data_IF_374426469818
#
_entry.id   IF_374426469818
#
_cell.length_a   1.000
_cell.length_b   1.000
_cell.length_c   1.000
_cell.angle_alpha   90.00
_cell.angle_beta   90.00
_cell.angle_gamma   90.00
#
_symmetry.space_group_name_H-M   'P 1'
#
loop_
_entity.id
_entity.type
_entity.pdbx_description
1 polymer ?
#
# COMPACT_ATOMS: atom_id res chain seq x y z
N UNK A 1 16.63 -17.38 13.47
CA UNK A 1 16.49 -16.33 13.85
C UNK A 1 15.23 -15.48 13.53
N UNK A 2 14.22 -15.22 14.61
CA UNK A 2 13.00 -14.28 14.54
C UNK A 2 13.55 -13.04 13.94
N UNK A 3 13.40 -13.25 12.38
CA UNK A 3 13.03 -12.42 11.55
C UNK A 3 12.09 -11.07 11.43
N UNK A 4 12.32 -9.79 12.35
CA UNK A 4 11.86 -8.31 12.38
C UNK A 4 12.43 -8.20 10.75
N UNK A 5 11.67 -8.31 10.25
CA UNK A 5 12.01 -7.64 8.80
C UNK A 5 12.78 -6.12 9.08
N UNK A 6 13.97 -5.27 9.00
CA UNK A 6 14.01 -3.90 8.75
C UNK A 6 13.80 -3.10 7.60
N UNK A 7 13.29 -1.83 7.59
CA UNK A 7 13.15 -0.85 6.49
C UNK A 7 13.74 -1.08 5.39
N UNK A 8 14.95 -1.18 5.26
CA UNK A 8 15.92 -1.45 4.52
C UNK A 8 16.07 -2.71 4.38
N UNK A 9 15.63 -3.74 4.33
CA UNK A 9 15.12 -4.74 3.95
C UNK A 9 14.09 -4.58 2.48
N UNK A 10 13.49 -3.52 2.61
CA UNK A 10 12.28 -3.49 1.61
C UNK A 10 12.54 -2.55 0.65
N UNK A 11 12.74 -1.02 1.63
CA UNK A 11 12.85 0.20 1.14
C UNK A 11 14.49 0.91 0.93
N UNK A 12 14.71 1.79 -0.10
CA UNK A 12 16.32 1.77 -0.06
C UNK A 12 16.00 3.75 0.57
N UNK A 13 16.89 3.21 2.18
CA UNK A 13 16.64 4.06 3.11
C UNK A 13 17.67 5.55 3.20
N UNK A 14 18.70 5.35 1.90
CA UNK A 14 19.66 6.12 1.62
C UNK A 14 19.07 6.83 0.98
N UNK A 15 18.01 6.43 -0.29
CA UNK A 15 17.37 7.74 -1.26
C UNK A 15 16.40 8.38 -0.46
N UNK A 16 15.47 7.82 0.86
CA UNK A 16 14.43 8.30 1.57
C UNK A 16 15.06 9.67 2.05
N UNK A 17 16.42 9.23 3.05
CA UNK A 17 16.97 9.74 3.97
C UNK A 17 17.29 11.72 2.60
N UNK A 18 18.10 11.25 1.67
CA UNK A 18 18.14 11.63 0.30
C UNK A 18 17.47 12.97 0.44
N UNK A 19 16.58 12.70 -0.15
CA UNK A 19 14.89 12.77 -0.83
C UNK A 19 14.53 13.68 0.33
N UNK A 20 14.95 13.88 2.01
CA UNK A 20 13.61 14.58 2.94
C UNK A 20 15.23 15.83 3.50
N UNK A 21 16.04 15.42 2.64
CA UNK A 21 17.49 16.47 3.41
C UNK A 21 17.02 17.98 3.73
N UNK A 22 16.66 18.48 2.65
CA UNK A 22 16.04 19.58 2.56
C UNK A 22 14.76 20.01 3.40
N UNK A 23 14.15 19.43 3.86
CA UNK A 23 13.10 19.31 4.73
C UNK A 23 13.29 18.55 6.15
N UNK A 24 13.57 18.19 6.31
CA UNK A 24 13.67 16.99 8.00
C UNK A 24 15.26 16.30 7.68
N UNK A 25 16.08 16.31 8.62
CA UNK A 25 17.17 15.74 9.35
C UNK A 25 16.84 14.33 9.65
N UNK A 26 16.79 13.59 8.91
CA UNK A 26 16.69 11.96 9.12
C UNK A 26 18.34 11.46 9.51
N UNK A 27 18.11 10.25 10.08
CA UNK A 27 19.66 9.61 10.88
C UNK A 27 19.25 8.30 10.53
N UNK A 28 20.22 7.63 10.61
CA UNK A 28 19.87 5.57 10.14
C UNK A 28 20.56 5.29 11.87
N UNK A 29 21.59 6.06 12.63
CA UNK A 29 21.48 5.59 14.31
C UNK A 29 21.79 6.69 14.77
N UNK A 30 21.48 6.64 16.11
CA UNK A 30 21.05 7.37 17.46
C UNK A 30 21.77 8.49 17.42
N UNK A 31 22.20 9.65 17.82
CA UNK A 31 23.26 10.33 18.23
C UNK A 31 23.67 10.15 19.64
N UNK A 32 24.93 9.98 19.74
CA UNK A 32 25.34 9.51 20.84
C UNK A 32 25.06 10.34 22.33
N UNK A 33 24.51 11.65 21.90
CA UNK A 33 23.77 12.82 22.97
C UNK A 33 22.82 12.04 23.30
N UNK A 34 21.83 11.40 22.70
CA UNK A 34 20.31 10.61 22.88
C UNK A 34 20.45 9.61 23.56
N UNK A 35 19.87 9.56 24.78
CA UNK A 35 19.50 8.68 25.55
C UNK A 35 18.23 7.45 25.19
N UNK A 36 18.71 6.40 24.98
CA UNK A 36 17.08 5.02 25.06
C UNK A 36 16.52 4.70 26.77
N UNK A 37 16.97 5.07 27.70
CA UNK A 37 17.38 4.73 29.02
C UNK A 37 15.40 4.82 29.76
N UNK A 38 15.09 6.52 29.07
CA UNK A 38 13.46 6.91 29.68
C UNK A 38 12.71 7.57 28.25
N UNK A 39 12.84 6.84 27.34
CA UNK A 39 12.10 7.83 26.17
C UNK A 39 10.77 7.70 26.28
N UNK A 40 10.14 8.69 26.48
CA UNK A 40 8.53 8.54 26.38
C UNK A 40 7.74 8.01 24.70
N UNK A 41 7.24 6.86 24.61
CA UNK A 41 6.21 6.24 23.98
C UNK A 41 5.11 7.17 23.56
N UNK A 42 4.92 7.76 22.95
CA UNK A 42 3.97 8.61 22.38
C UNK A 42 2.93 8.17 21.31
N UNK A 43 1.49 7.67 21.39
CA UNK A 43 0.87 7.13 20.36
C UNK A 43 0.24 7.95 19.83
N UNK A 44 0.00 8.23 18.22
CA UNK A 44 -0.42 9.03 17.70
C UNK A 44 -1.24 8.88 16.71
N UNK A 45 -2.22 9.22 16.61
CA UNK A 45 -3.32 8.85 15.55
C UNK A 45 -2.32 9.23 14.30
N UNK A 46 -2.69 8.63 13.18
CA UNK A 46 -2.25 9.11 12.04
C UNK A 46 -3.27 9.79 11.16
N UNK A 47 -2.35 11.04 10.89
CA UNK A 47 -2.92 12.60 10.43
C UNK A 47 -3.60 13.26 10.62
N UNK A 48 -2.75 13.53 12.25
CA UNK A 48 -2.75 14.43 13.15
C UNK A 48 -2.81 16.25 13.12
N UNK A 49 -3.43 17.08 13.30
CA UNK A 49 -3.38 18.02 12.68
C UNK A 49 -2.63 18.81 13.85
N UNK A 50 -1.69 20.05 13.21
CA UNK A 50 -0.87 20.97 14.20
C UNK A 50 -1.20 21.45 15.34
N UNK A 51 -2.78 21.43 15.75
CA UNK A 51 -3.27 21.68 17.47
C UNK A 51 -2.83 20.77 18.04
N UNK A 52 -3.57 19.55 17.51
CA UNK A 52 -3.04 18.26 17.98
C UNK A 52 -1.74 17.70 18.53
N UNK A 53 -0.66 18.25 17.30
CA UNK A 53 0.85 17.87 17.88
C UNK A 53 0.99 19.03 18.47
N UNK A 54 0.53 20.61 19.14
CA UNK A 54 1.34 21.09 19.89
C UNK A 54 0.23 21.14 21.71
N UNK A 55 -0.76 20.60 21.27
CA UNK A 55 -1.25 20.49 22.41
C UNK A 55 -1.06 19.60 23.11
N UNK A 56 -0.06 18.12 22.46
CA UNK A 56 -0.59 16.39 23.03
C UNK A 56 1.01 16.26 23.04
N UNK A 57 1.75 16.53 21.38
CA UNK A 57 2.98 16.05 21.48
C UNK A 57 3.99 16.99 21.94
N UNK A 58 4.13 18.18 21.75
CA UNK A 58 5.07 19.37 21.63
C UNK A 58 5.30 19.25 23.26
N UNK A 59 4.31 19.39 24.47
CA UNK A 59 4.43 19.70 25.89
C UNK A 59 5.75 18.54 26.20
N UNK A 60 5.20 17.12 26.12
CA UNK A 60 6.36 15.75 25.85
C UNK A 60 7.40 16.03 25.65
N UNK A 61 7.57 16.32 24.07
CA UNK A 61 9.37 16.27 23.40
C UNK A 61 9.88 17.95 24.39
N UNK A 62 9.06 18.89 24.45
CA UNK A 62 10.08 19.70 24.65
C UNK A 62 10.87 19.32 26.32
N UNK A 63 9.82 18.95 26.93
CA UNK A 63 10.23 18.00 28.61
C UNK A 63 11.02 16.99 28.39
N UNK A 64 11.06 16.01 27.75
CA UNK A 64 11.58 15.16 27.27
C UNK A 64 13.31 15.11 26.53
N UNK A 65 13.59 15.82 25.59
CA UNK A 65 14.11 15.77 24.33
C UNK A 65 14.01 14.57 23.18
N UNK A 66 13.49 13.97 23.79
CA UNK A 66 13.27 12.79 22.32
C UNK A 66 12.03 11.69 22.97
N UNK A 67 11.71 11.94 21.55
CA UNK A 67 9.94 10.82 22.20
C UNK A 67 10.07 9.44 20.75
N UNK A 68 9.22 8.35 21.49
CA UNK A 68 9.42 7.12 20.26
C UNK A 68 7.63 7.25 19.77
N UNK A 69 7.20 8.22 18.67
CA UNK A 69 6.00 7.62 18.48
C UNK A 69 5.44 6.41 17.61
N UNK A 70 4.72 6.30 18.12
CA UNK A 70 3.95 5.16 17.47
C UNK A 70 2.20 5.36 17.09
N UNK A 71 2.43 5.06 15.88
CA UNK A 71 1.07 5.81 14.97
C UNK A 71 0.51 4.27 15.19
N UNK A 72 -0.82 4.56 14.89
CA UNK A 72 -2.30 4.08 14.68
C UNK A 72 -3.41 4.53 13.57
N UNK A 73 -3.82 3.47 13.16
CA UNK A 73 -5.23 3.70 11.97
C UNK A 73 -6.45 3.77 13.30
N UNK A 74 -6.89 5.47 13.13
CA UNK A 74 -7.96 5.38 13.92
C UNK A 74 -9.44 4.88 12.89
N UNK A 75 -9.26 4.85 11.83
CA UNK A 75 -9.97 4.70 10.62
C UNK A 75 -9.20 4.15 9.36
N UNK A 76 -9.82 3.02 8.84
CA UNK A 76 -9.19 2.58 7.19
C UNK A 76 -9.57 3.57 6.31
N UNK A 77 -9.91 4.54 6.26
CA UNK A 77 -10.29 5.20 5.54
C UNK A 77 -9.28 6.37 5.55
N UNK A 78 -9.36 6.89 4.02
CA UNK A 78 -7.80 8.20 3.76
C UNK A 78 -8.56 9.03 3.11
N UNK A 79 -10.38 9.20 3.36
CA UNK A 79 -10.99 10.54 2.92
C UNK A 79 -10.40 11.59 3.07
N UNK A 80 -10.05 12.96 2.05
CA UNK A 80 -9.63 13.85 3.00
C UNK A 80 -11.09 14.54 3.50
N UNK A 81 -10.44 15.17 4.88
CA UNK A 81 -11.32 15.54 5.60
C UNK A 81 -11.64 17.03 5.26
N UNK A 82 -12.51 17.78 6.06
CA UNK A 82 -12.84 19.11 6.28
C UNK A 82 -11.71 19.87 6.68
N UNK A 83 -11.14 19.29 7.98
CA UNK A 83 -10.03 19.81 8.37
C UNK A 83 -8.18 19.33 7.90
N UNK A 84 -8.60 18.68 6.73
CA UNK A 84 -7.12 18.59 5.91
C UNK A 84 -7.66 19.96 5.16
N UNK A 85 -7.29 20.56 5.62
CA UNK A 85 -6.48 21.64 4.97
C UNK A 85 -5.29 21.90 3.83
N UNK A 86 -4.67 23.28 3.74
CA UNK A 86 -3.89 23.25 2.70
C UNK A 86 -2.74 22.17 2.63
N UNK A 87 -2.42 21.76 1.29
CA UNK A 87 -1.85 20.82 1.00
C UNK A 87 -0.80 20.62 2.22
N UNK A 88 -0.31 19.42 2.81
CA UNK A 88 1.29 19.11 3.05
C UNK A 88 2.15 18.67 2.43
N UNK A 89 3.19 19.20 2.27
CA UNK A 89 3.84 19.19 0.84
C UNK A 89 4.85 17.87 1.40
N UNK A 90 5.64 17.96 2.97
CA UNK A 90 5.96 17.59 3.57
C UNK A 90 5.24 15.23 3.10
N UNK A 91 4.22 15.26 3.97
CA UNK A 91 3.24 14.34 4.10
C UNK A 91 3.77 13.94 2.42
N UNK A 92 3.03 14.38 1.36
CA UNK A 92 3.26 14.44 -0.16
C UNK A 92 4.31 13.41 -0.68
N UNK A 93 5.46 14.51 -0.37
CA UNK A 93 6.89 14.02 -0.54
C UNK A 93 7.27 12.84 -0.37
N UNK A 94 6.36 12.66 1.43
CA UNK A 94 7.20 11.83 2.27
C UNK A 94 6.35 10.05 1.70
N UNK A 95 5.59 10.35 1.30
CA UNK A 95 4.24 9.05 1.22
C UNK A 95 4.19 8.99 -0.56
N UNK A 96 4.68 10.05 -1.41
CA UNK A 96 4.57 9.26 -2.46
C UNK A 96 5.80 9.49 -3.57
N UNK A 97 7.01 10.74 -3.20
CA UNK A 97 7.77 10.80 -3.74
C UNK A 97 9.38 10.10 -3.05
N UNK A 98 9.26 9.89 -2.03
CA UNK A 98 10.66 9.93 -1.03
C UNK A 98 10.66 8.10 -0.70
N UNK A 99 9.64 7.81 -1.16
CA UNK A 99 9.70 6.08 -0.74
C UNK A 99 9.85 5.30 -2.10
N UNK A 100 10.90 4.14 -1.95
CA UNK A 100 11.31 3.80 -3.00
C UNK A 100 11.65 2.33 -2.80
N UNK A 101 11.17 1.06 -3.55
CA UNK A 101 11.98 -0.29 -2.99
C UNK A 101 13.46 -0.64 -3.54
N UNK A 102 13.80 -0.85 -2.80
CA UNK A 102 15.50 -1.59 -2.87
C UNK A 102 16.02 -2.13 -4.14
N UNK A 103 16.53 -1.85 -4.73
CA UNK A 103 16.87 -2.12 -6.59
C UNK A 103 16.53 -3.87 -6.44
N UNK A 104 17.23 -4.58 -5.72
CA UNK A 104 16.62 -5.99 -6.05
C UNK A 104 15.02 -6.59 -5.78
N UNK A 105 14.19 -6.16 -4.96
CA UNK A 105 12.85 -6.38 -4.85
C UNK A 105 12.57 -5.80 -6.14
N UNK A 106 12.57 -4.17 -6.71
CA UNK A 106 12.39 -3.57 -7.56
C UNK A 106 12.19 -4.55 -8.84
N UNK A 107 13.88 -5.09 -9.33
CA UNK A 107 14.09 -5.42 -10.39
C UNK A 107 12.41 -6.77 -10.47
N UNK A 108 12.45 -7.41 -9.35
CA UNK A 108 11.41 -8.59 -9.32
C UNK A 108 10.11 -8.25 -9.92
N UNK A 109 9.55 -6.96 -9.16
CA UNK A 109 8.35 -6.39 -9.55
C UNK A 109 8.15 -5.82 -10.52
N UNK A 110 9.03 -5.22 -11.07
CA UNK A 110 9.62 -4.67 -13.51
C UNK A 110 9.43 -5.92 -13.27
N UNK A 111 10.14 -6.98 -13.45
CA UNK A 111 10.22 -8.59 -13.83
C UNK A 111 8.67 -9.22 -14.66
N UNK A 112 7.96 -9.10 -13.01
CA UNK A 112 6.76 -10.02 -12.92
C UNK A 112 5.28 -9.23 -13.95
N UNK A 113 5.92 -7.36 -13.73
CA UNK A 113 4.88 -6.62 -14.83
C UNK A 113 4.99 -7.06 -15.88
N UNK A 114 6.44 -7.22 -16.54
CA UNK A 114 6.41 -7.48 -17.74
C UNK A 114 6.38 -8.40 -18.37
N UNK A 115 6.28 -9.86 -17.63
CA UNK A 115 6.00 -10.78 -17.97
C UNK A 115 4.12 -11.05 -17.90
N UNK A 116 3.75 -10.05 -17.27
CA UNK A 116 2.15 -9.92 -17.75
C UNK A 116 2.04 -9.36 -18.60
N UNK A 117 2.11 -8.57 -19.07
CA UNK A 117 2.43 -7.14 -20.60
C UNK A 117 2.89 -8.43 -21.90
N UNK A 118 3.54 -9.31 -21.75
CA UNK A 118 4.14 -9.67 -22.78
C UNK A 118 2.56 -11.34 -22.63
N UNK A 119 2.21 -11.24 -21.95
CA UNK A 119 1.02 -12.01 -22.17
C UNK A 119 -0.18 -11.71 -22.55
N UNK A 120 0.14 -11.04 -22.38
CA UNK A 120 -1.34 -9.41 -22.56
C UNK A 120 -0.88 -8.75 -23.91
N UNK A 121 0.57 -8.94 -24.87
CA UNK A 121 0.36 -8.15 -25.89
C UNK A 121 -0.80 -8.11 -26.89
N UNK A 122 -1.73 -9.34 -26.82
CA UNK A 122 -2.86 -9.21 -28.01
C UNK A 122 -4.22 -7.73 -27.27
N UNK A 123 -3.54 -7.55 -25.90
CA UNK A 123 -4.49 -6.42 -26.01
C UNK A 123 -3.90 -5.19 -25.35
N UNK A 124 -2.79 -5.05 -25.78
CA UNK A 124 -1.52 -3.94 -25.81
C UNK A 124 -1.22 -3.56 -24.66
N UNK A 125 -0.51 -5.24 -23.89
CA UNK A 125 0.39 -5.16 -23.14
C UNK A 125 -0.76 -4.42 -21.44
N UNK A 126 -1.84 -4.88 -21.78
CA UNK A 126 -3.20 -4.43 -20.47
C UNK A 126 -3.11 -5.50 -19.66
N UNK A 127 -3.03 -4.82 -18.50
CA UNK A 127 -3.95 -6.46 -17.47
C UNK A 127 -4.71 -5.55 -16.12
N UNK A 128 -5.13 -6.25 -15.56
CA UNK A 128 -5.92 -5.89 -14.37
C UNK A 128 -5.46 -6.85 -13.34
N UNK A 129 -5.26 -5.82 -12.09
CA UNK A 129 -5.35 -6.77 -10.71
C UNK A 129 -6.06 -6.82 -10.21
N UNK A 130 -6.43 -7.66 -9.37
CA UNK A 130 -7.69 -8.64 -8.54
C UNK A 130 -6.81 -8.50 -7.11
N UNK A 131 -7.69 -7.58 -5.85
CA UNK A 131 -7.28 -8.32 -4.69
C UNK A 131 -8.62 -9.17 -4.35
N UNK A 132 -7.59 -10.63 -3.97
CA UNK A 132 -8.98 -11.57 -3.77
C UNK A 132 -8.38 -11.77 -2.77
N UNK A 133 -9.59 -11.83 -1.79
CA UNK A 133 -9.35 -12.80 -0.50
C UNK A 133 -10.54 -13.62 -0.25
N UNK A 134 -10.01 -14.75 -0.11
CA UNK A 134 -10.94 -16.49 -0.06
C UNK A 134 -11.67 -16.43 1.36
N UNK A 135 -10.76 -16.14 2.19
CA UNK A 135 -11.14 -15.89 3.37
C UNK A 135 -13.22 -14.94 3.45
N UNK A 136 -13.10 -14.07 2.63
CA UNK A 136 -14.47 -13.15 2.61
C UNK A 136 -15.26 -13.82 2.02
N UNK A 137 -15.23 -14.71 0.63
CA UNK A 137 -15.46 -15.43 -0.11
C UNK A 137 -16.31 -16.74 0.64
N UNK A 138 -15.64 -17.24 1.95
CA UNK A 138 -16.28 -18.40 2.35
C UNK A 138 -17.22 -17.81 3.51
N UNK A 139 -18.62 -17.99 3.21
CA UNK A 139 -19.46 -18.37 4.22
C UNK A 139 -19.29 -19.92 4.94
N UNK A 140 -18.99 -19.61 6.29
CA UNK A 140 -18.78 -20.47 7.17
C UNK A 140 -18.44 -22.02 7.00
N UNK A 141 -17.57 -22.23 7.25
CA UNK A 141 -16.96 -23.77 7.25
C UNK A 141 -15.68 -24.12 6.42
N UNK A 142 -14.21 -23.53 6.20
CA UNK A 142 -13.46 -23.99 5.24
C UNK A 142 -11.93 -23.65 6.10
N UNK A 143 -11.53 -24.67 6.82
CA UNK A 143 -10.34 -24.53 7.08
C UNK A 143 -8.87 -24.43 6.16
N UNK A 144 -8.55 -23.26 5.38
CA UNK A 144 -7.71 -23.09 4.52
C UNK A 144 -6.73 -21.98 4.37
N UNK A 145 -6.11 -22.75 5.61
CA UNK A 145 -4.68 -21.79 6.12
C UNK A 145 -3.76 -21.64 4.93
N UNK A 146 -3.96 -20.52 3.92
CA UNK A 146 -2.62 -19.75 3.27
C UNK A 146 -3.50 -18.75 2.26
N UNK A 147 -2.39 -17.66 1.66
CA UNK A 147 -2.66 -17.05 0.71
C UNK A 147 -2.45 -17.39 -0.64
N UNK A 148 -2.61 -19.17 -0.70
CA UNK A 148 -2.15 -19.61 -2.26
C UNK A 148 -3.87 -20.22 -2.60
N UNK A 149 -3.24 -20.15 -4.00
CA UNK A 149 -4.40 -20.26 -5.35
C UNK A 149 -5.17 -21.65 -4.48
N UNK A 150 -6.65 -21.28 -4.31
CA UNK A 150 -7.54 -23.02 -3.64
C UNK A 150 -8.03 -22.87 -4.71
N UNK A 151 -8.77 -24.32 -4.44
CA UNK A 151 -9.28 -25.08 -5.76
C UNK A 151 -10.49 -24.55 -6.37
N UNK A 152 -10.81 -24.31 -5.40
CA UNK A 152 -12.15 -23.62 -5.32
C UNK A 152 -12.45 -22.38 -6.08
N UNK A 153 -11.19 -21.49 -6.55
CA UNK A 153 -10.98 -20.56 -7.33
C UNK A 153 -10.85 -20.97 -8.81
N UNK A 154 -10.89 -22.29 -9.29
CA UNK A 154 -10.63 -23.02 -10.55
C UNK A 154 -11.95 -22.53 -11.45
N UNK A 155 -13.32 -22.24 -11.25
CA UNK A 155 -14.14 -21.70 -11.57
C UNK A 155 -13.39 -20.34 -12.34
N UNK A 156 -12.44 -19.12 -11.71
CA UNK A 156 -12.37 -18.41 -12.67
C UNK A 156 -11.29 -18.32 -13.27
N UNK A 157 -10.38 -19.25 -13.56
CA UNK A 157 -9.31 -19.81 -14.33
C UNK A 157 -10.11 -20.06 -15.78
N UNK A 158 -11.24 -20.90 -15.87
CA UNK A 158 -12.36 -21.32 -16.61
C UNK A 158 -13.05 -20.07 -17.39
N UNK A 159 -13.61 -18.98 -16.62
CA UNK A 159 -14.20 -17.94 -17.33
C UNK A 159 -12.98 -16.88 -17.70
N UNK A 160 -12.21 -16.51 -16.87
CA UNK A 160 -10.60 -15.93 -17.32
C UNK A 160 -9.62 -16.97 -17.90
N UNK A 161 -9.32 -17.08 -18.81
CA UNK A 161 -8.42 -18.40 -18.77
C UNK A 161 -6.97 -17.38 -18.53
N UNK A 162 -6.75 -16.16 -18.87
CA UNK A 162 -5.41 -15.70 -18.43
C UNK A 162 -5.58 -15.29 -17.38
N UNK A 163 -6.48 -15.53 -16.35
CA UNK A 163 -5.44 -15.11 -15.18
C UNK A 163 -4.33 -15.97 -14.62
N UNK A 164 -3.21 -15.10 -13.74
CA UNK A 164 -1.88 -15.62 -13.33
C UNK A 164 -2.26 -15.20 -11.82
N UNK A 165 -1.40 -15.76 -10.97
CA UNK A 165 -0.95 -15.53 -9.79
C UNK A 165 0.24 -14.94 -9.56
N UNK A 166 0.76 -14.35 -8.24
CA UNK A 166 1.81 -14.06 -8.27
C UNK A 166 3.15 -15.27 -8.24
N UNK A 167 2.89 -16.65 -8.16
CA UNK A 167 3.50 -17.56 -7.56
C UNK A 167 4.01 -18.00 -9.48
N UNK A 168 2.83 -17.50 -10.25
CA UNK A 168 3.34 -18.22 -11.66
C UNK A 168 4.59 -16.96 -12.32
N UNK A 169 3.63 -15.85 -12.17
CA UNK A 169 4.31 -14.58 -12.56
C UNK A 169 5.82 -14.57 -12.11
N UNK A 170 6.09 -14.82 -10.99
CA UNK A 170 7.92 -14.55 -10.18
C UNK A 170 8.52 -15.42 -10.76
N UNK A 171 9.77 -15.06 -10.87
CA UNK A 171 11.21 -15.75 -11.71
C UNK A 171 11.08 -17.35 -9.86
N UNK A 172 11.04 -18.11 -10.87
CA UNK A 172 11.37 -19.59 -9.73
C UNK A 172 12.54 -19.69 -8.91
N UNK A 173 13.34 -18.68 -9.29
CA UNK A 173 14.80 -18.49 -8.57
C UNK A 173 14.58 -17.26 -7.36
N UNK A 174 13.28 -16.21 -7.45
CA UNK A 174 13.25 -15.50 -5.82
C UNK A 174 12.33 -15.64 -5.20
N UNK A 175 11.19 -16.71 -5.52
CA UNK A 175 10.29 -17.38 -5.37
C UNK A 175 10.50 -17.94 -3.26
N UNK A 176 11.58 -18.69 -2.97
CA UNK A 176 11.37 -18.61 -1.99
C UNK A 176 12.09 -17.75 -0.51
N UNK A 177 12.65 -16.63 -1.45
CA UNK A 177 13.05 -15.39 -0.65
C UNK A 177 11.35 -14.75 -0.36
N UNK A 178 10.74 -14.07 -1.51
CA UNK A 178 9.63 -13.59 -1.92
C UNK A 178 8.28 -13.89 -0.95
N UNK A 179 7.91 -15.15 -1.46
CA UNK A 179 6.79 -15.97 -1.42
C UNK A 179 6.65 -17.15 -0.17
N UNK A 180 8.20 -17.39 0.19
CA UNK A 180 7.91 -18.49 1.02
C UNK A 180 8.73 -17.75 2.19
N UNK A 181 8.65 -17.16 2.61
CA UNK A 181 9.46 -15.88 4.02
C UNK A 181 8.17 -16.27 4.83
N UNK A 182 8.74 -16.51 6.20
CA UNK A 182 7.97 -16.27 7.42
C UNK A 182 7.03 -15.27 7.80
N UNK A 183 6.99 -14.21 7.33
CA UNK A 183 6.02 -12.93 7.32
C UNK A 183 5.54 -12.92 5.88
N UNK A 184 4.62 -12.42 6.02
CA UNK A 184 3.57 -12.01 4.18
C UNK A 184 4.64 -10.55 3.99
N UNK A 185 5.19 -9.79 4.48
CA UNK A 185 5.69 -7.88 4.14
C UNK A 185 6.01 -7.98 2.32
N UNK A 186 6.90 -8.31 2.14
CA UNK A 186 7.44 -9.00 0.61
C UNK A 186 5.95 -9.01 -0.28
N UNK A 187 4.75 -10.26 -0.07
CA UNK A 187 4.11 -10.59 -0.25
C UNK A 187 3.09 -9.29 -0.47
N UNK A 188 2.88 -8.85 0.70
CA UNK A 188 1.86 -7.40 0.18
C UNK A 188 2.60 -6.41 -0.27
N UNK A 189 3.95 -5.66 -0.21
CA UNK A 189 4.69 -4.95 -0.92
C UNK A 189 4.39 -5.44 -2.54
N UNK A 190 5.00 -6.51 -3.00
CA UNK A 190 4.82 -6.91 -4.29
C UNK A 190 3.16 -6.37 -4.57
N UNK A 191 2.13 -7.11 -4.07
CA UNK A 191 0.71 -7.29 -4.25
C UNK A 191 0.63 -5.74 -4.30
N UNK A 192 0.83 -4.36 -3.53
CA UNK A 192 0.68 -3.02 -3.68
C UNK A 192 1.50 -2.84 -4.63
N UNK A 193 2.43 -2.88 -5.16
CA UNK A 193 3.00 -2.10 -6.49
C UNK A 193 2.53 -2.71 -7.70
N UNK A 194 2.10 -4.13 -8.17
CA UNK A 194 2.01 -4.51 -9.13
C UNK A 194 0.16 -3.75 -9.14
N UNK A 195 -0.47 -3.65 -8.14
CA UNK A 195 -1.81 -2.90 -8.50
C UNK A 195 -1.95 -1.75 -8.89
N UNK A 196 -1.15 -1.19 -7.86
CA UNK A 196 -0.40 0.30 -8.63
C UNK A 196 -0.30 0.78 -10.10
N UNK A 197 -0.03 -0.13 -10.50
CA UNK A 197 0.66 -0.14 -11.71
C UNK A 197 -0.08 -0.64 -12.87
N UNK A 198 -0.89 -1.76 -12.80
CA UNK A 198 -1.82 -2.49 -13.35
C UNK A 198 -2.68 -1.05 -13.94
N UNK A 199 -3.28 -1.98 -15.36
CA UNK A 199 -4.57 -0.69 -16.06
C UNK A 199 -5.63 -0.26 -15.26
N UNK A 200 -6.06 -1.06 -14.56
CA UNK A 200 -7.24 -1.52 -13.92
C UNK A 200 -7.21 -2.13 -12.18
N UNK A 201 -7.42 -2.04 -11.45
CA UNK A 201 -7.66 -2.20 -9.91
C UNK A 201 -8.95 -2.63 -9.36
N UNK A 202 -9.12 -4.06 -8.94
CA UNK A 202 -10.27 -4.28 -8.53
C UNK A 202 -10.28 -4.57 -6.79
N UNK A 203 -10.02 -3.70 -5.60
CA UNK A 203 -10.19 -4.42 -4.62
C UNK A 203 -11.31 -5.54 -4.11
N UNK A 204 -10.72 -6.51 -2.72
CA UNK A 204 -11.83 -7.55 -2.81
C UNK A 204 -12.48 -6.49 -1.54
N UNK A 205 -12.14 -5.61 -0.39
CA UNK A 205 -12.56 -5.29 0.23
C UNK A 205 -12.35 -4.18 0.31
N UNK A 206 -13.17 -2.91 1.26
CA UNK A 206 -12.89 -1.91 2.08
C UNK A 206 -11.61 -2.24 2.99
N UNK A 207 -10.84 -1.21 2.66
CA UNK A 207 -9.16 -1.45 3.65
C UNK A 207 -8.45 -0.65 3.84
N UNK A 208 -7.36 -0.43 4.47
CA UNK A 208 -5.66 0.58 4.03
C UNK A 208 -5.20 -0.32 2.69
N UNK A 209 -5.18 -1.52 2.61
CA UNK A 209 -4.86 -2.04 1.34
C UNK A 209 -5.18 -1.14 -0.04
N UNK A 210 -6.56 -1.22 -0.02
CA UNK A 210 -6.95 -0.75 -1.46
C UNK A 210 -7.13 1.10 -1.16
N UNK A 211 -7.64 1.73 0.11
CA UNK A 211 -7.16 2.98 0.12
C UNK A 211 -5.34 3.55 -0.38
N UNK A 212 -4.26 2.64 0.20
CA UNK A 212 -2.82 2.87 -0.33
C UNK A 212 -3.09 3.20 -1.66
N UNK A 213 -3.34 1.91 -2.28
CA UNK A 213 -3.46 1.51 -4.04
C UNK A 213 -3.97 2.42 -4.22
N UNK A 214 -5.24 2.84 -4.30
CA UNK A 214 -5.80 4.13 -5.04
C UNK A 214 -5.16 5.37 -4.71
N UNK A 215 -4.44 5.59 -3.65
CA UNK A 215 -3.56 6.21 -3.17
C UNK A 215 -2.32 6.89 -4.33
N UNK A 216 -1.40 5.81 -4.03
CA UNK A 216 -0.53 5.61 -5.51
C UNK A 216 -1.03 5.54 -6.58
N UNK A 217 -1.60 5.07 -7.11
CA UNK A 217 -2.40 5.28 -8.29
C UNK A 217 -3.11 6.36 -8.63
N UNK A 218 -3.13 7.43 -8.10
CA UNK A 218 -3.77 8.88 -8.24
C UNK A 218 -2.28 9.46 -8.67
N UNK A 219 -1.32 9.33 -7.89
CA UNK A 219 0.16 9.82 -8.06
C UNK A 219 0.68 9.40 -9.26
N UNK A 220 0.47 7.99 -9.82
CA UNK A 220 0.70 7.39 -10.98
C UNK A 220 0.00 8.44 -12.30
N UNK A 221 -1.76 9.04 -12.17
CA UNK A 221 -1.94 9.34 -13.01
C UNK A 221 -2.76 8.10 -14.01
N UNK A 222 -3.32 6.66 -12.80
CA UNK A 222 -3.65 5.49 -13.16
C UNK A 222 -5.30 5.45 -12.10
N UNK A 223 -6.17 6.41 -12.32
CA UNK A 223 -7.33 6.59 -12.17
C UNK A 223 -8.26 5.41 -12.10
N UNK A 224 -7.85 4.38 -13.03
CA UNK A 224 -8.94 3.15 -12.96
C UNK A 224 -9.14 2.23 -11.78
N UNK A 225 -10.12 2.32 -11.07
CA UNK A 225 -10.34 1.53 -9.87
C UNK A 225 -11.97 1.40 -9.71
N UNK A 226 -12.26 -0.05 -9.88
CA UNK A 226 -13.28 -0.66 -9.98
C UNK A 226 -13.55 -1.48 -8.52
N UNK A 227 -14.75 -0.93 -8.32
CA UNK A 227 -15.37 -1.61 -7.17
C UNK A 227 -16.39 -2.48 -6.73
N UNK A 228 -16.34 -3.88 -6.63
CA UNK A 228 -17.33 -4.62 -6.66
C UNK A 228 -18.25 -3.89 -6.21
N UNK A 229 -19.34 -4.34 -6.70
CA UNK A 229 -21.14 -4.45 -5.93
C UNK A 229 -22.44 -5.24 -6.02
N UNK A 230 -22.87 -4.94 -5.52
CA UNK A 230 -24.21 -6.61 -5.75
C UNK A 230 -25.07 -5.38 -6.57
N UNK A 231 -25.43 -6.27 -8.13
CA UNK A 231 -26.29 -5.83 -9.01
C UNK A 231 -27.48 -6.19 -8.20
N UNK A 232 -28.65 -5.55 -7.69
CA UNK A 232 -29.89 -5.98 -7.36
C UNK A 232 -31.00 -6.15 -8.91
N UNK A 233 -30.53 -4.72 -9.59
CA UNK A 233 -31.14 -4.22 -10.73
C UNK A 233 -30.41 -4.63 -12.05
N UNK A 234 -30.91 -4.81 -13.29
CA UNK A 234 -30.43 -4.75 -14.29
C UNK A 234 -29.92 -3.59 -14.80
N UNK A 235 -30.50 -2.38 -14.23
CA UNK A 235 -29.95 -0.48 -15.04
C UNK A 235 -28.88 -0.23 -14.35
N UNK A 236 -28.21 -0.78 -13.51
CA UNK A 236 -26.40 -0.81 -13.13
C UNK A 236 -25.86 0.14 -13.88
N UNK A 237 -25.17 0.91 -13.94
CA UNK A 237 -24.05 1.48 -14.76
C UNK A 237 -23.05 1.32 -14.41
N UNK A 238 -22.37 1.97 -15.19
CA UNK A 238 -20.68 1.49 -15.27
C UNK A 238 -20.08 1.69 -14.34
N UNK A 239 -20.73 3.59 -14.72
CA UNK A 239 -20.16 4.61 -13.56
C UNK A 239 -20.53 4.20 -11.77
N UNK A 240 -21.47 3.20 -11.53
CA UNK A 240 -21.77 2.54 -10.37
C UNK A 240 -20.58 1.89 -9.38
N UNK A 241 -19.34 1.06 -10.33
CA UNK A 241 -18.59 0.50 -9.79
C UNK A 241 -17.62 1.44 -9.56
N UNK A 242 -17.29 2.62 -10.08
CA UNK A 242 -16.22 3.26 -9.85
C UNK A 242 -15.89 3.65 -8.25
N UNK A 243 -14.40 3.58 -7.99
CA UNK A 243 -14.45 3.75 -6.50
C UNK A 243 -14.82 5.23 -6.34
N UNK A 244 -15.42 5.36 -5.09
CA UNK A 244 -15.56 6.53 -4.57
C UNK A 244 -14.69 7.46 -4.24
N UNK A 245 -13.50 7.05 -3.99
CA UNK A 245 -12.17 7.98 -4.13
C UNK A 245 -11.83 8.65 -5.18
N UNK A 246 -12.21 8.44 -6.39
CA UNK A 246 -11.81 8.60 -7.82
C UNK A 246 -12.97 9.45 -7.88
N UNK A 247 -14.40 9.31 -7.88
CA UNK A 247 -15.80 9.41 -8.72
C UNK A 247 -15.78 10.87 -7.88
N UNK A 248 -15.47 10.79 -6.75
CA UNK A 248 -15.99 11.84 -5.87
C UNK A 248 -14.14 12.63 -5.40
N UNK A 249 -13.52 12.34 -5.74
CA UNK A 249 -12.02 12.95 -5.62
C UNK A 249 -12.05 13.44 -4.12
N UNK A 250 -12.28 12.59 -3.37
CA UNK A 250 -12.37 12.83 -2.33
C UNK A 250 -11.18 11.72 -1.69
N UNK A 251 -9.97 11.20 -2.00
CA UNK A 251 -8.63 10.15 -1.43
C UNK A 251 -8.42 11.67 -1.36
N UNK A 252 -7.33 11.52 -0.12
CA UNK A 252 -6.35 12.46 -0.14
C UNK A 252 -4.87 12.96 -1.00
N UNK A 253 -4.65 11.63 -1.66
CA UNK A 253 -3.58 11.72 -2.60
C UNK A 253 -4.07 12.93 -3.34
N UNK A 254 -5.20 13.54 -4.36
CA UNK A 254 -5.81 14.60 -5.05
C UNK A 254 -5.29 15.67 -4.20
N UNK A 255 -4.95 16.21 -2.70
CA UNK A 255 -4.26 17.39 -2.45
C UNK A 255 -2.95 17.14 -2.95
N UNK A 256 -1.86 16.03 -3.08
CA UNK A 256 -0.56 16.15 -3.46
C UNK A 256 -0.74 16.54 -4.94
N UNK A 257 -1.45 16.16 -5.76
CA UNK A 257 -1.79 16.19 -7.22
C UNK A 257 -2.66 17.19 -8.02
N UNK A 258 -3.46 18.17 -7.54
CA UNK A 258 -4.25 18.90 -8.08
C UNK A 258 -4.31 20.28 -7.48
#
# INVERSE_FOLDING_TARGET
>A
MTGIRNFEDIYDADKLIKSLENVIKVVKQLPEQVSLRDIAIVKVPTRVTEDYINEHIEPIFKSKGNIRVATYFPSVNLRKSSQDGETDPVACLAMFGSLELQPELNAVVESMIERLRTHSSKSGGRFIAVDLRIEALEKKNCHSTGPRWDSSLNILKDIFPKTFTKEAVMPASKKSKYLESESSEYENVIDFYISSRSDVFVPAISGLFYANTVGKRIALGKPQVLVPAEISDTSSRATDFISPYISKKNHLAYSCFC
#
